data_IF_632050851793
#
_entry.id   IF_632050851793
#
_cell.length_a   1.000
_cell.length_b   1.000
_cell.length_c   1.000
_cell.angle_alpha   90.00
_cell.angle_beta   90.00
_cell.angle_gamma   90.00
#
_symmetry.space_group_name_H-M   'P 1'
#
loop_
_entity.id
_entity.type
_entity.pdbx_description
1 polymer ?
#
# COMPACT_ATOMS: atom_id res chain seq x y z
N UNK A 1 -8.45 -8.27 1.91
CA UNK A 1 -7.11 -7.65 2.11
C UNK A 1 -7.59 -6.34 2.87
N UNK A 2 -7.23 -5.83 4.08
CA UNK A 2 -7.44 -4.66 5.03
C UNK A 2 -6.66 -3.53 4.50
N UNK A 3 -7.60 -2.59 4.70
CA UNK A 3 -7.25 -1.27 4.70
C UNK A 3 -6.31 -0.95 5.48
N UNK A 4 -6.63 -1.10 6.59
CA UNK A 4 -5.39 -1.44 7.70
C UNK A 4 -3.98 -2.01 7.28
N UNK A 5 -3.96 -2.88 6.72
CA UNK A 5 -2.64 -3.58 5.95
C UNK A 5 -2.13 -2.76 5.11
N UNK A 6 -2.93 -1.81 4.16
CA UNK A 6 -2.47 -1.02 3.01
C UNK A 6 -1.68 0.35 4.33
N UNK A 7 -1.94 1.25 4.86
CA UNK A 7 -1.88 1.87 5.86
C UNK A 7 -0.54 1.60 6.81
N UNK A 8 -0.45 0.53 7.19
CA UNK A 8 0.50 -0.36 8.25
C UNK A 8 2.01 -0.44 7.38
N UNK A 9 1.66 -0.32 5.79
CA UNK A 9 2.52 -0.41 5.52
C UNK A 9 3.30 0.58 4.90
N UNK A 10 2.31 1.55 4.42
CA UNK A 10 2.62 3.07 4.05
C UNK A 10 3.80 3.40 5.47
N UNK A 11 3.04 3.43 6.52
CA UNK A 11 4.02 3.82 7.96
C UNK A 11 5.03 3.20 8.39
N UNK A 12 4.98 2.43 7.88
CA UNK A 12 6.51 1.70 8.01
C UNK A 12 7.79 1.83 7.00
N UNK A 13 7.45 2.56 5.91
CA UNK A 13 8.40 3.08 5.06
C UNK A 13 8.21 4.92 5.44
N UNK A 14 7.45 5.22 6.21
CA UNK A 14 7.41 6.20 6.73
C UNK A 14 6.99 7.55 4.75
N UNK A 15 5.87 6.59 4.14
CA UNK A 15 5.60 7.20 3.14
C UNK A 15 4.35 7.78 3.25
N UNK A 16 4.20 9.37 2.41
CA UNK A 16 2.83 10.15 2.42
C UNK A 16 1.99 8.97 1.61
N UNK A 17 0.50 9.06 1.86
CA UNK A 17 -0.75 8.60 0.55
C UNK A 17 0.17 8.82 -0.90
N UNK A 18 0.27 9.95 -0.76
CA UNK A 18 0.71 10.39 -2.20
C UNK A 18 1.96 9.96 -2.81
N UNK A 19 2.91 9.72 -2.10
CA UNK A 19 4.02 9.08 -2.66
C UNK A 19 3.76 7.75 -2.40
N UNK A 20 3.24 6.73 -1.87
CA UNK A 20 2.63 5.33 -2.42
C UNK A 20 1.65 5.11 -3.18
N UNK A 21 0.71 6.50 -3.41
CA UNK A 21 0.02 6.32 -4.52
C UNK A 21 0.87 6.27 -5.88
N UNK A 22 1.65 7.04 -6.22
CA UNK A 22 3.00 7.07 -7.34
C UNK A 22 3.32 5.73 -7.38
N UNK A 23 3.96 5.18 -6.60
CA UNK A 23 4.45 3.79 -6.74
C UNK A 23 3.38 2.73 -7.66
N UNK A 24 1.97 2.76 -7.38
CA UNK A 24 0.80 2.32 -8.48
C UNK A 24 0.39 3.37 -9.50
N UNK A 25 0.58 4.47 -9.58
CA UNK A 25 0.00 5.78 -10.66
C UNK A 25 -1.48 5.68 -10.06
N UNK A 26 -1.75 6.16 -8.87
CA UNK A 26 -2.87 6.22 -8.47
C UNK A 26 -2.87 7.41 -7.75
N UNK A 27 -4.01 8.48 -7.67
CA UNK A 27 -3.45 9.53 -6.83
C UNK A 27 -3.81 9.42 -5.32
N UNK A 28 -3.63 10.07 -4.74
CA UNK A 28 -3.84 10.26 -2.92
C UNK A 28 -4.94 9.82 -2.44
N UNK A 29 -6.56 10.55 -3.25
CA UNK A 29 -7.48 9.94 -3.08
C UNK A 29 -7.95 8.47 -3.13
N UNK A 30 -7.43 7.60 -4.16
CA UNK A 30 -7.39 6.57 -4.46
C UNK A 30 -6.58 5.88 -3.43
N UNK A 31 -5.88 6.21 -2.66
CA UNK A 31 -4.91 5.45 -1.40
C UNK A 31 -5.69 5.86 -0.24
N UNK A 32 -6.31 6.90 0.11
CA UNK A 32 -7.14 6.81 0.82
C UNK A 32 -8.77 6.10 0.77
N UNK A 33 -8.92 6.14 -0.20
CA UNK A 33 -10.07 5.00 -0.52
C UNK A 33 -9.35 3.79 0.09
N UNK A 34 -8.73 3.30 -0.39
CA UNK A 34 -8.16 1.93 -0.21
C UNK A 34 -7.89 1.70 1.08
N UNK A 35 -7.15 2.29 2.03
CA UNK A 35 -6.89 2.41 3.70
C UNK A 35 -8.21 2.60 4.02
N UNK A 36 -9.15 3.01 3.35
CA UNK A 36 -10.58 3.05 4.57
C UNK A 36 -11.79 1.70 4.16
N UNK A 37 -11.83 2.22 2.95
CA UNK A 37 -12.88 0.88 1.98
C UNK A 37 -12.50 -0.27 1.79
N UNK A 38 -10.97 -0.68 1.89
CA UNK A 38 -10.05 -1.55 1.36
C UNK A 38 -10.19 -1.46 -0.37
N UNK A 39 -8.79 -1.95 -1.05
CA UNK A 39 -8.90 -2.09 -2.34
C UNK A 39 -9.55 -2.94 -3.03
N UNK A 40 -9.85 -2.45 -4.36
CA UNK A 40 -10.63 -3.11 -5.52
C UNK A 40 -10.48 -4.59 -5.11
N UNK A 41 -11.51 -5.40 -4.89
CA UNK A 41 -11.71 -7.04 -4.91
C UNK A 41 -11.00 -7.69 -6.02
N UNK A 42 -11.09 -7.49 -7.20
CA UNK A 42 -10.77 -7.96 -8.13
C UNK A 42 -9.57 -7.09 -9.10
N UNK A 43 -8.65 -7.43 -9.92
CA UNK A 43 -8.07 -6.74 -10.81
C UNK A 43 -6.67 -6.83 -10.96
N UNK A 44 -5.59 -6.33 -11.75
CA UNK A 44 -3.79 -6.13 -11.68
C UNK A 44 -4.05 -5.42 -10.09
N UNK A 45 -4.44 -4.28 -9.80
CA UNK A 45 -4.34 -2.96 -8.88
C UNK A 45 -4.36 -4.20 -7.66
N UNK A 46 -5.04 -5.23 -7.06
CA UNK A 46 -4.62 -5.71 -6.01
C UNK A 46 -4.15 -6.43 -5.66
N UNK A 47 -3.67 -7.65 -6.64
CA UNK A 47 -2.19 -8.10 -6.97
C UNK A 47 -0.86 -7.60 -6.85
N UNK A 48 -0.91 -6.18 -7.49
CA UNK A 48 -0.06 -5.24 -7.21
C UNK A 48 0.17 -4.81 -5.89
N UNK A 49 -0.65 -4.20 -5.19
CA UNK A 49 -1.08 -3.85 -3.74
C UNK A 49 -0.35 -5.12 -3.29
N UNK A 50 -0.71 -6.34 -3.37
CA UNK A 50 -0.27 -7.09 -2.61
C UNK A 50 0.99 -7.92 -2.43
N UNK A 51 2.09 -7.96 -3.85
CA UNK A 51 3.32 -8.20 -3.70
C UNK A 51 3.73 -6.99 -2.95
N UNK A 52 3.32 -5.39 -3.28
CA UNK A 52 4.21 -4.58 -2.85
C UNK A 52 3.94 -4.71 -1.04
N UNK A 53 3.16 -4.82 -0.58
CA UNK A 53 2.74 -5.08 1.00
C UNK A 53 3.85 -5.96 1.24
N UNK A 54 3.47 -7.11 0.53
CA UNK A 54 4.66 -8.38 0.84
C UNK A 54 6.43 -8.06 0.93
N UNK A 55 6.61 -7.17 0.02
CA UNK A 55 8.04 -6.25 -0.50
C UNK A 55 8.08 -5.53 0.82
N UNK A 56 7.27 -5.11 0.98
CA UNK A 56 7.57 -3.61 2.56
C UNK A 56 7.96 -4.31 3.42
N UNK A 57 6.96 -5.54 4.09
CA UNK A 57 6.95 -6.84 5.27
C UNK A 57 8.45 -7.10 5.08
N UNK A 58 8.72 -7.89 4.20
CA UNK A 58 9.84 -8.27 3.92
C UNK A 58 11.44 -7.69 3.92
N UNK A 59 11.47 -6.51 3.50
CA UNK A 59 12.59 -5.23 3.72
C UNK A 59 12.26 -4.84 4.85
N UNK A 60 11.42 -4.36 5.77
CA UNK A 60 11.60 -3.96 6.62
C UNK A 60 11.89 -4.55 7.71
N UNK A 61 12.46 -5.67 7.91
CA UNK A 61 13.75 -6.20 8.48
C UNK A 61 14.83 -6.47 8.46
N UNK A 62 15.70 -5.51 7.78
CA UNK A 62 16.93 -4.54 6.98
C UNK A 62 16.94 -2.88 7.24
N UNK A 63 16.85 -2.96 9.23
CA UNK A 63 17.69 -1.57 9.38
C UNK A 63 18.96 -2.03 10.60
N UNK A 64 19.87 -2.27 10.31
CA UNK A 64 21.12 -2.52 10.85
C UNK A 64 21.00 -1.20 12.57
#
# INVERSE_FOLDING_TARGET
MDGALIRGAREKVGESQATFGERFGVDQSTVHRWETNGPPTRGPARKAIEREISTIEAGAGSCP
#
